data_IF_084657770119
#
_entry.id   IF_084657770119
#
_cell.length_a   1.000
_cell.length_b   1.000
_cell.length_c   1.000
_cell.angle_alpha   90.00
_cell.angle_beta   90.00
_cell.angle_gamma   90.00
#
_symmetry.space_group_name_H-M   'P 1'
#
loop_
_entity.id
_entity.type
_entity.pdbx_description
1 polymer ?
#
# COMPACT_ATOMS: atom_id res chain seq x y z
N UNK A 1 -41.75 -14.95 15.76
CA UNK A 1 -41.73 -14.89 14.55
C UNK A 1 -40.41 -15.46 13.96
N UNK A 2 -40.33 -15.77 13.27
CA UNK A 2 -39.63 -16.50 13.15
C UNK A 2 -38.53 -15.77 12.20
N UNK A 3 -38.48 -15.81 11.58
CA UNK A 3 -37.71 -15.67 10.96
C UNK A 3 -37.24 -16.11 9.91
N UNK A 4 -37.36 -16.56 9.78
CA UNK A 4 -36.66 -16.98 8.99
C UNK A 4 -35.93 -16.27 7.94
N UNK A 5 -34.78 -16.33 8.22
CA UNK A 5 -34.34 -16.20 7.14
C UNK A 5 -34.26 -16.49 6.46
N UNK A 6 -34.46 -16.78 5.87
CA UNK A 6 -34.45 -17.06 4.62
C UNK A 6 -33.08 -17.68 4.71
N UNK A 7 -32.74 -19.00 4.64
CA UNK A 7 -31.67 -19.12 4.20
C UNK A 7 -31.74 -19.03 2.84
N UNK A 8 -32.01 -18.36 2.26
CA UNK A 8 -31.41 -18.12 0.88
C UNK A 8 -30.32 -17.64 0.50
N UNK A 9 -29.23 -18.29 0.17
CA UNK A 9 -27.98 -17.67 -0.29
C UNK A 9 -28.15 -16.29 -0.78
N UNK A 10 -27.56 -15.27 -0.55
CA UNK A 10 -27.81 -14.37 -1.49
C UNK A 10 -26.71 -14.11 -1.99
N UNK A 11 -26.14 -14.55 -3.17
CA UNK A 11 -24.90 -14.36 -4.51
C UNK A 11 -24.70 -13.36 -4.98
N UNK A 12 -24.35 -11.84 -4.19
CA UNK A 12 -24.65 -11.28 -5.16
C UNK A 12 -23.29 -10.16 -4.53
N UNK A 13 -22.98 -9.13 -5.35
CA UNK A 13 -21.56 -8.47 -4.50
C UNK A 13 -21.66 -8.19 -2.91
N UNK A 14 -22.87 -7.54 -2.72
CA UNK A 14 -23.52 -6.93 -1.21
C UNK A 14 -24.22 -8.40 -0.73
N UNK A 15 -24.25 -9.02 0.63
CA UNK A 15 -24.28 -9.92 1.01
C UNK A 15 -25.49 -9.42 2.11
N UNK A 16 -26.57 -10.16 1.79
CA UNK A 16 -27.88 -9.97 3.02
C UNK A 16 -27.72 -10.74 4.21
N UNK A 17 -27.43 -10.16 5.79
CA UNK A 17 -27.52 -10.75 7.00
C UNK A 17 -28.37 -10.32 7.49
N UNK A 18 -29.31 -10.93 8.14
CA UNK A 18 -30.43 -10.54 8.89
C UNK A 18 -31.58 -9.26 8.73
N UNK A 19 -31.74 -9.79 7.19
CA UNK A 19 -32.20 -8.68 6.55
C UNK A 19 -31.59 -7.37 6.07
N UNK A 20 -30.51 -7.32 6.59
CA UNK A 20 -29.76 -6.07 6.12
C UNK A 20 -28.87 -6.27 5.32
N UNK A 21 -28.51 -5.23 4.49
CA UNK A 21 -27.81 -5.49 3.23
C UNK A 21 -26.19 -4.59 3.43
N UNK A 22 -25.33 -5.58 3.38
CA UNK A 22 -24.22 -5.56 3.74
C UNK A 22 -23.19 -5.56 2.16
N UNK A 23 -22.41 -4.36 2.24
CA UNK A 23 -21.26 -4.52 0.81
C UNK A 23 -20.05 -5.54 1.89
N UNK A 24 -19.85 -5.86 1.31
CA UNK A 24 -18.57 -6.76 2.01
C UNK A 24 -17.58 -6.69 0.61
N UNK A 25 -16.81 -6.17 1.09
CA UNK A 25 -15.07 -6.11 0.60
C UNK A 25 -13.93 -6.75 1.54
N UNK A 26 -13.57 -7.64 0.94
CA UNK A 26 -12.01 -8.58 1.52
C UNK A 26 -10.88 -7.89 0.50
N UNK A 27 -9.76 -8.23 2.32
CA UNK A 27 -8.66 -7.43 1.61
C UNK A 27 -7.46 -8.84 2.22
N UNK A 28 -6.65 -8.87 1.85
CA UNK A 28 -5.54 -9.27 2.32
C UNK A 28 -4.38 -8.48 2.45
N UNK A 29 -3.81 -8.75 3.85
CA UNK A 29 -2.24 -7.92 3.50
C UNK A 29 -1.34 -8.36 3.67
N UNK A 30 -0.06 -7.94 3.24
CA UNK A 30 1.58 -8.42 3.24
C UNK A 30 2.00 -7.05 4.02
N UNK A 31 3.06 -7.39 4.59
CA UNK A 31 4.37 -6.04 4.90
C UNK A 31 5.43 -6.59 4.44
N UNK A 32 6.54 -6.12 4.20
CA UNK A 32 7.63 -6.22 4.17
C UNK A 32 9.03 -5.42 4.25
N UNK A 33 9.90 -4.98 4.48
CA UNK A 33 11.17 -4.21 4.73
C UNK A 33 12.27 -4.24 3.64
N UNK A 34 12.73 -2.58 3.81
CA UNK A 34 13.94 -2.72 2.16
C UNK A 34 14.93 -1.58 3.36
N UNK A 35 16.01 -1.82 3.25
CA UNK A 35 16.54 -0.68 3.50
C UNK A 35 16.97 0.08 2.23
N UNK A 36 17.19 1.29 2.05
CA UNK A 36 17.41 2.15 1.19
C UNK A 36 18.33 3.75 1.72
N UNK A 37 18.32 4.15 0.50
CA UNK A 37 19.08 5.59 0.62
C UNK A 37 18.31 6.47 -0.56
N UNK A 38 17.56 7.85 -0.17
CA UNK A 38 17.72 8.22 -1.27
C UNK A 38 17.94 10.12 0.02
N UNK A 39 17.28 10.98 -0.87
CA UNK A 39 17.94 12.02 -0.62
C UNK A 39 16.72 13.00 -1.13
N UNK A 40 16.69 14.31 -0.75
CA UNK A 40 15.38 15.07 -1.40
C UNK A 40 16.14 17.00 -1.38
N UNK A 41 16.71 16.74 -2.87
CA UNK A 41 17.59 17.73 -2.98
C UNK A 41 17.02 19.62 -2.73
N UNK A 42 15.38 19.18 -3.10
CA UNK A 42 14.98 20.80 -2.79
C UNK A 42 15.04 21.36 -1.26
N UNK A 43 14.70 20.13 0.12
CA UNK A 43 15.36 20.34 1.03
C UNK A 43 16.06 21.62 1.68
N UNK A 44 17.83 21.58 0.81
CA UNK A 44 18.71 22.34 1.28
C UNK A 44 18.69 23.85 0.78
N UNK A 45 17.43 23.77 -0.58
CA UNK A 45 17.56 25.07 -0.94
C UNK A 45 16.07 25.95 -1.10
N UNK A 46 14.98 25.38 -0.91
CA UNK A 46 13.77 25.42 -0.33
C UNK A 46 14.07 26.34 0.88
N UNK A 47 13.10 27.43 1.23
CA UNK A 47 13.46 28.37 1.92
C UNK A 47 12.02 27.65 3.09
N UNK A 48 11.05 27.09 2.30
CA UNK A 48 10.28 26.61 3.40
C UNK A 48 10.23 25.39 4.11
N UNK A 49 11.73 24.29 3.53
CA UNK A 49 12.28 23.69 4.61
C UNK A 49 13.81 23.71 4.82
N UNK A 50 14.63 24.94 4.29
CA UNK A 50 15.35 24.97 5.04
C UNK A 50 15.36 26.52 5.90
N UNK A 51 14.91 26.44 6.76
CA UNK A 51 14.18 27.82 7.75
C UNK A 51 15.48 28.26 8.78
N UNK A 52 16.22 27.24 9.06
CA UNK A 52 17.54 27.65 10.04
C UNK A 52 16.37 27.59 11.33
N UNK A 53 15.88 27.18 11.92
CA UNK A 53 15.18 26.95 13.25
C UNK A 53 14.64 25.49 13.42
N UNK A 54 13.55 25.25 14.51
CA UNK A 54 13.29 23.68 14.58
C UNK A 54 12.64 23.14 13.94
N UNK A 55 12.05 23.54 12.60
CA UNK A 55 11.48 23.32 11.39
C UNK A 55 12.71 23.10 10.23
N UNK A 56 13.66 23.35 10.30
CA UNK A 56 14.61 22.94 9.08
C UNK A 56 14.64 21.54 9.17
N UNK A 57 14.38 21.57 7.95
CA UNK A 57 14.64 19.55 7.35
C UNK A 57 15.78 19.71 5.99
N UNK A 58 16.59 20.55 6.37
CA UNK A 58 17.62 20.98 5.04
C UNK A 58 18.71 19.45 4.99
N UNK A 59 18.40 19.10 6.12
CA UNK A 59 19.12 17.85 5.94
C UNK A 59 18.81 16.98 5.33
N UNK A 60 17.66 16.82 4.59
CA UNK A 60 17.06 15.51 3.72
C UNK A 60 17.64 15.92 2.66
N UNK A 61 18.34 17.14 2.03
CA UNK A 61 19.17 16.92 0.91
C UNK A 61 20.07 16.71 0.80
N UNK A 62 20.82 15.65 1.66
CA UNK A 62 21.91 15.16 1.55
C UNK A 62 21.57 13.38 1.31
N UNK A 63 22.09 12.55 0.65
CA UNK A 63 21.87 11.32 0.81
C UNK A 63 21.37 10.50 2.41
N UNK A 64 20.27 9.53 2.35
CA UNK A 64 20.40 9.35 4.05
C UNK A 64 19.62 8.05 3.76
N UNK A 65 19.86 7.01 4.75
CA UNK A 65 19.41 5.65 4.59
C UNK A 65 18.22 5.46 5.87
N UNK A 66 17.38 4.86 5.29
CA UNK A 66 16.13 4.10 6.02
C UNK A 66 15.60 2.83 5.76
N UNK A 67 14.99 2.23 7.01
CA UNK A 67 14.15 0.85 6.75
C UNK A 67 12.95 1.24 6.12
N UNK A 68 12.74 0.83 4.69
CA UNK A 68 11.47 1.94 4.63
C UNK A 68 10.30 0.24 4.63
N UNK A 69 9.58 0.97 4.99
CA UNK A 69 7.80 -0.51 5.63
C UNK A 69 7.29 -0.17 4.43
N UNK A 70 6.53 -1.14 4.18
CA UNK A 70 5.64 -1.50 2.72
C UNK A 70 4.56 -2.28 3.21
N UNK A 71 3.48 -1.90 3.39
CA UNK A 71 2.22 -2.53 3.50
C UNK A 71 1.40 -2.48 2.17
N UNK A 72 1.11 -3.62 1.30
CA UNK A 72 0.29 -3.74 0.45
C UNK A 72 -1.09 -4.62 0.97
N UNK A 73 -2.09 -3.83 1.12
CA UNK A 73 -3.57 -4.29 1.15
C UNK A 73 -4.18 -5.07 -0.32
N UNK A 74 -4.52 -5.62 -0.54
CA UNK A 74 -5.16 -6.25 -2.23
C UNK A 74 -6.30 -6.55 -2.11
N UNK A 75 -7.26 -6.32 -2.74
CA UNK A 75 -8.73 -6.79 -2.93
C UNK A 75 -9.00 -8.48 -3.20
N UNK A 76 -9.91 -9.37 -2.43
CA UNK A 76 -9.48 -10.23 -3.21
C UNK A 76 -10.92 -10.67 -3.06
N UNK A 77 -11.72 -11.68 -3.68
CA UNK A 77 -12.78 -11.70 -4.44
C UNK A 77 -13.70 -13.05 -3.62
N UNK A 78 -12.82 -13.68 -2.89
CA UNK A 78 -13.24 -14.92 -2.42
C UNK A 78 -12.80 -15.08 -0.77
N UNK A 79 -13.28 -15.98 0.25
CA UNK A 79 -12.46 -16.04 1.60
C UNK A 79 -11.77 -17.05 1.41
N UNK A 80 -11.13 -17.85 0.50
CA UNK A 80 -10.41 -19.14 0.61
C UNK A 80 -9.77 -18.96 0.13
N UNK A 81 -8.37 -17.93 0.40
CA UNK A 81 -6.91 -17.83 -0.20
C UNK A 81 -7.11 -17.52 -1.98
N UNK A 82 -7.64 -16.61 -2.07
CA UNK A 82 -7.74 -16.25 -3.61
C UNK A 82 -6.54 -15.84 -4.03
N UNK A 83 -5.69 -15.21 -3.12
CA UNK A 83 -4.54 -14.91 -3.18
C UNK A 83 -3.54 -15.38 -2.30
N UNK A 84 -2.87 -16.30 -2.05
CA UNK A 84 -2.67 -16.67 -0.56
C UNK A 84 -0.90 -15.84 -0.22
N UNK A 85 -1.12 -14.95 0.66
CA UNK A 85 -0.39 -14.06 0.89
C UNK A 85 0.98 -14.25 0.68
N UNK A 86 1.57 -15.51 1.76
CA UNK A 86 2.98 -15.80 1.81
C UNK A 86 3.49 -15.50 0.66
N UNK A 87 2.71 -16.31 -1.34
CA UNK A 87 3.73 -16.27 -2.06
C UNK A 87 3.42 -14.93 -2.85
N UNK A 88 2.47 -13.66 -2.21
CA UNK A 88 2.35 -12.60 -2.81
C UNK A 88 3.44 -11.93 -2.21
N UNK A 89 4.12 -11.91 -1.12
CA UNK A 89 4.73 -11.57 -0.29
C UNK A 89 6.29 -11.84 -0.71
N UNK A 90 6.26 -12.87 -1.03
CA UNK A 90 7.59 -13.59 -1.28
C UNK A 90 8.28 -12.56 -2.89
N UNK A 91 6.94 -12.99 -3.67
CA UNK A 91 6.44 -12.07 -5.36
C UNK A 91 7.04 -10.62 -5.17
N UNK A 92 6.42 -9.90 -4.41
CA UNK A 92 6.77 -8.76 -4.19
C UNK A 92 8.25 -8.11 -3.87
N UNK A 93 8.40 -9.18 -2.59
CA UNK A 93 10.21 -9.01 -2.04
C UNK A 93 11.25 -9.37 -3.12
N UNK A 94 10.84 -10.03 -4.08
CA UNK A 94 11.52 -10.08 -5.60
C UNK A 94 11.62 -9.04 -6.70
N UNK A 95 10.61 -8.13 -6.35
CA UNK A 95 10.78 -7.08 -7.18
C UNK A 95 12.03 -5.62 -6.74
N UNK A 96 12.26 -6.29 -5.90
CA UNK A 96 13.14 -4.95 -5.47
C UNK A 96 14.59 -6.18 -5.53
N UNK A 97 15.79 -5.40 -5.74
CA UNK A 97 17.17 -5.92 -5.58
C UNK A 97 17.60 -5.93 -4.16
N UNK A 98 18.34 -7.39 -4.36
CA UNK A 98 19.25 -7.18 -2.61
C UNK A 98 20.25 -5.96 -2.31
N UNK A 99 20.50 -6.40 -0.96
CA UNK A 99 20.70 -4.86 -0.19
C UNK A 99 20.18 -3.68 -0.44
N UNK A 100 20.89 -2.79 -0.35
CA UNK A 100 20.30 -1.24 0.34
C UNK A 100 19.95 -0.79 -1.04
N UNK A 101 18.47 0.26 -1.52
CA UNK A 101 18.02 0.11 -2.73
C UNK A 101 18.53 1.67 -2.88
N UNK A 102 18.87 1.83 -4.00
CA UNK A 102 19.62 3.41 -4.53
C UNK A 102 17.98 4.10 -5.15
N UNK A 103 17.74 4.75 -4.18
CA UNK A 103 16.06 5.47 -4.60
C UNK A 103 16.13 6.53 -5.12
N UNK A 104 17.71 7.02 -4.99
CA UNK A 104 17.24 8.69 -5.41
C UNK A 104 17.13 9.68 -4.88
N UNK A 105 16.08 10.12 -5.66
CA UNK A 105 15.04 11.71 -5.05
C UNK A 105 13.74 10.72 -4.97
N UNK A 106 13.39 9.47 -4.97
CA UNK A 106 11.85 8.83 -4.64
C UNK A 106 11.45 8.91 -3.75
N UNK A 107 10.43 9.69 -3.13
CA UNK A 107 9.59 9.87 -1.92
C UNK A 107 8.97 8.80 -1.80
N UNK A 108 8.37 8.15 -0.56
CA UNK A 108 7.27 7.18 -0.23
C UNK A 108 6.18 7.39 -1.20
N UNK A 109 5.68 8.23 -1.72
CA UNK A 109 4.49 8.45 -2.39
C UNK A 109 4.87 7.35 -4.16
N UNK A 110 6.16 8.26 -4.22
CA UNK A 110 5.93 7.83 -5.60
C UNK A 110 6.85 6.01 -5.56
N UNK A 111 7.33 5.71 -4.41
CA UNK A 111 7.63 4.40 -4.02
C UNK A 111 6.30 3.40 -3.78
N UNK A 112 5.33 4.12 -3.46
CA UNK A 112 3.60 3.11 -3.45
C UNK A 112 2.96 3.40 -4.42
N UNK A 113 3.60 4.10 -5.42
CA UNK A 113 2.95 4.05 -7.45
C UNK A 113 3.52 3.26 -7.78
N UNK A 114 4.91 3.33 -7.88
CA UNK A 114 5.80 1.96 -8.63
C UNK A 114 5.36 0.67 -8.20
N UNK A 115 4.90 0.42 -6.89
CA UNK A 115 5.03 -0.99 -6.29
C UNK A 115 3.60 -1.37 -6.83
N UNK A 116 2.64 -0.15 -6.38
CA UNK A 116 1.00 -0.49 -7.36
C UNK A 116 1.15 -0.87 -8.90
N UNK A 117 1.86 -0.09 -9.18
CA UNK A 117 2.00 -1.03 -10.95
C UNK A 117 2.61 -1.74 -11.07
N UNK A 118 3.64 -2.28 -10.39
CA UNK A 118 3.96 -4.10 -9.81
C UNK A 118 2.77 -4.67 -9.79
N UNK A 119 2.26 -4.67 -9.17
CA UNK A 119 1.06 -5.31 -8.48
C UNK A 119 0.14 -5.26 -9.48
N UNK A 120 -0.80 -4.36 -9.98
CA UNK A 120 -1.57 -4.35 -10.87
C UNK A 120 -1.25 -4.95 -12.32
N UNK A 121 -0.33 -5.34 -12.49
CA UNK A 121 0.03 -6.33 -13.94
C UNK A 121 0.17 -7.71 -13.28
N UNK A 122 0.41 -8.29 -11.81
CA UNK A 122 0.73 -9.46 -11.48
C UNK A 122 -0.93 -10.02 -11.10
N UNK A 123 -1.73 -8.84 -10.09
CA UNK A 123 -2.99 -9.17 -10.26
C UNK A 123 -3.69 -8.05 -10.05
N UNK A 124 -4.37 -8.33 -11.38
CA UNK A 124 -5.02 -7.01 -11.99
C UNK A 124 -6.62 -6.97 -11.57
N UNK A 125 -6.90 -5.70 -12.09
CA UNK A 125 -8.68 -5.66 -11.97
C UNK A 125 -9.34 -5.51 -10.01
N UNK A 126 -8.23 -5.43 -9.72
CA UNK A 126 -8.61 -5.13 -7.69
C UNK A 126 -8.36 -4.03 -7.48
N UNK A 127 -8.92 -3.31 -5.93
CA UNK A 127 -8.61 -2.40 -5.61
C UNK A 127 -7.53 -2.71 -4.15
N UNK A 128 -6.47 -1.41 -4.13
CA UNK A 128 -5.61 -1.81 -3.64
C UNK A 128 -5.13 -0.48 -2.45
N UNK A 129 -4.44 -1.34 -1.40
CA UNK A 129 -4.05 0.45 -0.26
C UNK A 129 -2.66 -0.03 -0.15
N UNK A 130 -1.75 1.19 -0.32
CA UNK A 130 -0.20 0.19 -0.33
C UNK A 130 -0.04 1.45 0.97
N UNK A 131 0.96 1.35 1.47
CA UNK A 131 1.62 2.14 2.75
C UNK A 131 3.42 1.64 2.57
N UNK A 132 3.99 3.27 2.30
CA UNK A 132 5.39 2.72 2.59
C UNK A 132 5.62 4.38 3.46
N UNK A 133 6.86 3.91 4.45
CA UNK A 133 6.78 4.32 5.39
C UNK A 133 8.52 4.69 5.63
N UNK A 134 8.99 5.56 6.07
CA UNK A 134 10.54 5.40 6.62
C UNK A 134 10.19 5.31 7.84
N UNK A 135 11.36 4.30 8.33
CA UNK A 135 11.50 3.38 9.67
C UNK A 135 10.57 3.60 10.57
N UNK A 136 9.21 3.46 9.50
CA UNK A 136 7.88 3.28 10.60
C UNK A 136 7.24 4.04 11.13
N UNK A 137 7.55 5.30 11.06
CA UNK A 137 7.69 6.81 12.05
C UNK A 137 6.75 7.55 10.91
N UNK A 138 7.01 7.26 9.46
CA UNK A 138 6.35 8.71 8.61
C UNK A 138 6.52 8.14 7.50
N UNK A 139 5.33 8.37 6.90
CA UNK A 139 5.09 7.90 4.96
C UNK A 139 3.68 8.27 4.51
N UNK A 140 2.98 7.30 3.65
CA UNK A 140 2.25 7.71 3.09
C UNK A 140 1.35 6.63 2.64
N UNK A 141 0.27 6.46 2.54
CA UNK A 141 -0.98 5.47 2.24
C UNK A 141 -1.60 5.89 0.79
N UNK A 142 -1.61 5.39 0.24
CA UNK A 142 -2.20 5.53 -1.23
C UNK A 142 -3.23 4.56 -1.40
N UNK A 143 -4.31 5.07 -1.55
CA UNK A 143 -6.01 3.65 -2.51
C UNK A 143 -5.91 3.81 -3.82
N UNK A 144 -5.88 3.02 -4.41
CA UNK A 144 -6.16 2.65 -5.98
C UNK A 144 -7.47 1.59 -5.72
N UNK A 145 -7.95 2.55 -5.99
CA UNK A 145 -9.64 1.88 -6.49
C UNK A 145 -10.07 1.52 -7.84
N UNK A 146 -11.00 0.89 -8.45
CA UNK A 146 -11.35 0.46 -9.81
C UNK A 146 -12.04 1.86 -9.73
N UNK A 147 -12.20 2.09 -10.90
CA UNK A 147 -13.38 3.37 -11.30
C UNK A 147 -14.71 2.55 -11.74
N UNK A 148 -15.60 3.11 -11.01
CA UNK A 148 -16.93 2.25 -11.24
C UNK A 148 -17.52 1.68 -12.94
N UNK A 149 -17.81 0.81 -12.90
CA UNK A 149 -18.46 0.59 -14.30
C UNK A 149 -17.44 0.19 -15.23
N UNK A 150 -16.10 -0.36 -14.99
CA UNK A 150 -14.93 -0.73 -15.60
C UNK A 150 -15.20 -1.81 -15.26
#
# INVERSE_FOLDING_TARGET
>A
MTDIISDEPVFFTDTIIHSKLIKKKSFIWVTFQKEGIHKYPQAATDPKLATGDWLDVSFLGTPHRHIFHFRVEMEVFHDDRDVEFIQAKRIMERWYSDGALQLHWKSCEMMANDLYDKCSVQWPNRDYTIEVSEDGENGCRISFERIAGE
#
